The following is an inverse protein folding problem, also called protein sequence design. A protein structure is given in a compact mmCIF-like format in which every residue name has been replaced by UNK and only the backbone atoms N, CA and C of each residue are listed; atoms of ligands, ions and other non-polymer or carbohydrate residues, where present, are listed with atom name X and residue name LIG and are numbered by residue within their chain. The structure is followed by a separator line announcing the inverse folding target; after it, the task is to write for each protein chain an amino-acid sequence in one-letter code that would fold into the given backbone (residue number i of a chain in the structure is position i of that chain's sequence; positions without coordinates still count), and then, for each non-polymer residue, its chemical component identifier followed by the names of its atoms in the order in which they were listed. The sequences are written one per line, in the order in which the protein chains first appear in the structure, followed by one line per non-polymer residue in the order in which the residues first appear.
data_IF_429273666174
#
_entry.id   IF_429273666174
#
_cell.length_a   1.000
_cell.length_b   1.000
_cell.length_c   1.000
_cell.angle_alpha   90.00
_cell.angle_beta   90.00
_cell.angle_gamma   90.00
#
_symmetry.space_group_name_H-M   'P 1'
#
loop_
_entity.id
_entity.type
_entity.pdbx_description
1 polymer ?
#
# COMPACT_ATOMS: atom_id res chain seq x y z
N UNK A 1 -29.16 13.45 -26.87
CA UNK A 1 -27.87 13.19 -26.53
C UNK A 1 -27.49 12.13 -26.24
N UNK A 2 -26.62 11.61 -27.48
CA UNK A 2 -26.37 10.11 -27.29
C UNK A 2 -25.52 9.56 -26.33
N UNK A 3 -25.94 9.45 -25.19
CA UNK A 3 -25.48 8.59 -23.94
C UNK A 3 -24.26 7.63 -25.05
N UNK A 4 -24.39 6.58 -25.89
CA UNK A 4 -23.14 5.74 -26.84
C UNK A 4 -22.67 6.73 -27.38
N UNK A 5 -22.41 8.04 -28.05
CA UNK A 5 -21.10 8.79 -27.95
C UNK A 5 -20.43 8.87 -26.94
N UNK A 6 -20.28 9.41 -25.55
CA UNK A 6 -20.36 9.18 -24.62
C UNK A 6 -19.05 7.95 -24.11
N UNK A 7 -19.55 6.93 -24.35
CA UNK A 7 -18.61 5.92 -23.88
C UNK A 7 -17.71 5.43 -25.01
N UNK A 8 -18.42 5.58 -26.22
CA UNK A 8 -17.26 5.12 -26.90
C UNK A 8 -16.21 6.07 -27.55
N UNK A 9 -16.53 7.51 -27.12
CA UNK A 9 -15.50 8.50 -27.14
C UNK A 9 -14.60 8.46 -25.89
N UNK A 10 -14.83 8.03 -24.68
CA UNK A 10 -14.19 7.39 -23.77
C UNK A 10 -13.20 6.37 -23.41
N UNK A 11 -13.61 5.66 -23.83
CA UNK A 11 -12.42 4.12 -24.55
C UNK A 11 -12.33 4.40 -25.35
N UNK A 12 -12.15 5.43 -26.16
CA UNK A 12 -11.22 5.96 -27.30
C UNK A 12 -10.34 7.27 -27.22
N UNK A 13 -10.49 7.74 -26.05
CA UNK A 13 -9.73 8.73 -25.38
C UNK A 13 -8.44 8.09 -24.44
N UNK A 14 -9.04 6.27 -23.39
CA UNK A 14 -8.01 5.93 -22.82
C UNK A 14 -7.14 5.32 -23.82
N UNK A 15 -5.91 5.29 -23.39
CA UNK A 15 -5.08 3.97 -23.89
C UNK A 15 -5.00 2.50 -23.39
N UNK A 16 -4.94 1.77 -24.62
CA UNK A 16 -5.10 0.67 -23.87
C UNK A 16 -3.75 0.57 -23.06
N UNK A 17 -4.19 -0.23 -21.97
CA UNK A 17 -3.34 -0.22 -20.51
C UNK A 17 -1.88 -1.19 -20.94
N UNK A 18 -1.23 -0.70 -20.42
CA UNK A 18 0.79 -0.96 -20.18
C UNK A 18 0.91 -0.88 -18.81
N UNK A 19 0.28 -0.09 -18.04
CA UNK A 19 1.05 0.04 -16.59
C UNK A 19 0.10 -0.13 -15.57
N UNK A 20 0.56 -1.61 -14.72
CA UNK A 20 -0.76 -1.91 -13.08
C UNK A 20 0.10 -1.36 -12.47
N UNK A 21 -0.55 -0.48 -11.56
CA UNK A 21 0.06 -0.23 -10.19
C UNK A 21 -0.06 -0.57 -9.26
N UNK A 22 0.31 -1.50 -8.30
CA UNK A 22 -0.03 -2.53 -6.84
C UNK A 22 -0.46 -1.48 -5.69
N UNK A 23 -1.22 -1.13 -4.95
CA UNK A 23 -0.88 -1.42 -3.14
C UNK A 23 -0.13 -2.55 -2.49
N UNK A 24 0.70 -2.10 -1.47
CA UNK A 24 0.98 -3.47 -0.90
C UNK A 24 -0.03 -3.97 0.68
N UNK A 25 -0.39 -3.19 1.53
CA UNK A 25 -1.51 -3.66 2.50
C UNK A 25 -2.73 -3.87 1.68
N UNK A 26 -3.29 -5.16 2.53
CA UNK A 26 -4.12 -5.93 1.85
C UNK A 26 -4.76 -6.47 0.06
N UNK A 27 -3.65 -5.70 -0.17
CA UNK A 27 -3.40 -6.46 -1.76
C UNK A 27 -2.53 -7.61 -2.32
N UNK A 28 -1.25 -7.36 -1.32
CA UNK A 28 0.36 -7.99 -1.86
C UNK A 28 0.54 -8.62 -0.07
N UNK A 29 0.31 -7.61 1.21
CA UNK A 29 0.45 -7.89 2.18
C UNK A 29 -0.91 -7.90 3.05
N UNK A 30 -0.28 -8.79 4.00
CA UNK A 30 -1.20 -9.03 5.17
C UNK A 30 -0.50 -8.13 6.10
N UNK A 31 -1.26 -7.15 6.83
CA UNK A 31 -0.72 -6.52 7.81
C UNK A 31 -1.46 -7.39 9.12
N UNK A 32 -1.06 -7.48 10.44
CA UNK A 32 -1.19 -8.27 11.45
C UNK A 32 -0.84 -8.02 12.70
N UNK A 33 -1.22 -6.54 13.09
CA UNK A 33 -0.11 -5.63 13.93
C UNK A 33 -0.85 -6.74 15.39
N UNK A 34 -1.56 -7.60 15.81
CA UNK A 34 -2.51 -7.82 16.63
C UNK A 34 -1.73 -9.43 17.37
N UNK A 35 -1.63 -10.22 16.24
CA UNK A 35 -0.98 -11.38 16.18
C UNK A 35 0.66 -11.49 16.84
N UNK A 36 1.45 -9.93 16.25
CA UNK A 36 2.38 -9.75 16.61
C UNK A 36 2.50 -9.93 18.59
N UNK A 37 1.86 -9.32 18.69
CA UNK A 37 1.45 -8.60 20.01
C UNK A 37 1.13 -9.63 20.95
N UNK A 38 0.06 -10.68 20.70
CA UNK A 38 -0.33 -11.99 21.47
C UNK A 38 1.22 -12.73 21.46
N UNK A 39 1.85 -12.92 20.92
CA UNK A 39 3.47 -13.87 20.63
C UNK A 39 3.97 -12.97 21.87
N UNK A 40 3.71 -11.72 22.64
CA UNK A 40 4.47 -11.44 24.21
C UNK A 40 4.00 -12.37 25.14
N UNK A 41 2.61 -12.72 25.51
CA UNK A 41 2.11 -13.31 26.04
C UNK A 41 1.23 -12.60 27.35
N UNK A 42 0.82 -11.59 26.97
CA UNK A 42 -0.19 -10.30 27.82
C UNK A 42 -1.54 -10.94 27.73
N UNK A 43 -2.18 -10.65 28.86
CA UNK A 43 -3.90 -10.93 28.78
C UNK A 43 -4.10 -10.09 27.70
N UNK A 44 -5.39 -10.25 27.13
CA UNK A 44 -5.97 -9.58 26.02
C UNK A 44 -6.40 -8.36 26.03
N UNK A 45 -6.86 -7.57 27.42
CA UNK A 45 -6.57 -6.21 28.05
C UNK A 45 -5.39 -5.43 27.43
N UNK A 46 -4.62 -5.86 27.89
CA UNK A 46 -3.17 -5.58 27.86
C UNK A 46 -2.45 -5.70 26.44
N UNK A 47 -2.96 -6.76 25.39
CA UNK A 47 -2.62 -6.76 24.08
C UNK A 47 -3.25 -5.28 23.68
N UNK A 48 -4.85 -5.16 23.53
CA UNK A 48 -5.23 -4.69 22.91
C UNK A 48 -5.01 -2.95 23.65
N UNK A 49 -4.42 -2.39 24.77
CA UNK A 49 -4.11 -1.65 25.03
C UNK A 49 -2.78 -0.92 24.38
N UNK A 50 -1.96 -2.58 24.00
CA UNK A 50 -0.85 -1.59 23.35
C UNK A 50 -0.71 -1.46 22.43
N UNK A 51 -1.58 -2.03 21.41
CA UNK A 51 -1.99 -2.27 19.97
C UNK A 51 -2.65 -0.68 19.56
N UNK A 52 -3.33 -0.41 20.71
CA UNK A 52 -4.57 0.63 20.83
C UNK A 52 -3.07 2.14 20.86
N UNK A 53 -2.44 2.14 21.15
CA UNK A 53 -1.01 2.96 21.95
C UNK A 53 0.14 3.10 20.78
N UNK A 54 0.14 1.78 19.90
CA UNK A 54 0.78 1.93 18.66
C UNK A 54 0.31 2.19 17.29
N UNK A 55 -0.85 1.20 16.89
CA UNK A 55 -0.80 1.46 15.70
C UNK A 55 -2.38 2.51 15.76
N UNK A 56 -2.94 2.72 16.56
CA UNK A 56 -3.98 3.95 16.71
C UNK A 56 -3.73 5.35 17.02
N UNK A 57 -2.10 5.71 16.87
CA UNK A 57 -2.02 6.50 17.61
C UNK A 57 -1.25 7.57 16.86
N UNK A 58 -1.75 8.92 16.03
CA UNK A 58 -1.29 9.59 15.62
C UNK A 58 0.13 9.34 14.47
N UNK A 59 1.28 8.99 15.87
CA UNK A 59 2.87 8.88 15.33
C UNK A 59 2.81 7.72 14.54
N UNK A 60 1.69 7.00 14.44
CA UNK A 60 1.95 5.67 13.52
C UNK A 60 1.91 6.79 12.07
N UNK A 61 0.33 7.30 11.60
CA UNK A 61 0.27 7.84 10.56
C UNK A 61 1.38 9.11 10.14
N UNK A 62 1.67 9.61 11.30
CA UNK A 62 3.20 10.20 10.83
C UNK A 62 4.61 9.86 10.38
N UNK A 63 4.40 8.36 10.81
CA UNK A 63 5.89 7.72 10.00
C UNK A 63 5.29 6.99 8.52
N UNK A 64 4.18 6.90 8.61
CA UNK A 64 3.81 7.22 6.91
C UNK A 64 3.59 8.00 6.10
N UNK A 65 3.41 9.48 6.47
CA UNK A 65 3.69 10.55 5.90
C UNK A 65 5.53 10.87 6.05
N UNK A 66 5.98 10.47 6.61
CA UNK A 66 7.54 10.33 6.41
C UNK A 66 8.00 11.46 7.65
N UNK A 67 7.28 11.80 8.54
CA UNK A 67 7.72 13.05 9.85
C UNK A 67 8.63 12.23 10.41
N UNK A 68 8.30 11.15 10.74
CA UNK A 68 9.53 10.10 11.75
C UNK A 68 9.57 9.33 10.61
N UNK A 69 11.12 9.33 10.49
CA UNK A 69 12.15 8.44 8.93
C UNK A 69 12.43 6.98 9.43
N UNK A 70 12.24 7.02 10.70
CA UNK A 70 12.44 5.69 11.55
C UNK A 70 11.58 5.15 12.74
N UNK A 71 11.59 4.53 12.93
CA UNK A 71 10.79 3.74 14.56
C UNK A 71 11.22 4.40 15.09
N UNK A 72 13.05 4.71 15.53
CA UNK A 72 14.28 4.55 16.20
C UNK A 72 13.23 6.14 16.52
N UNK A 73 13.44 7.14 16.03
CA UNK A 73 12.60 8.52 16.11
C UNK A 73 11.57 8.57 16.54
N UNK A 74 10.44 7.46 16.03
CA UNK A 74 8.99 7.39 16.44
C UNK A 74 9.18 7.29 17.90
N UNK A 75 9.78 6.38 18.44
CA UNK A 75 9.66 5.33 20.12
C UNK A 75 9.67 6.66 21.26
N UNK A 76 10.83 7.64 21.13
CA UNK A 76 10.32 8.06 22.44
C UNK A 76 9.03 9.38 22.29
N UNK A 77 8.19 9.82 21.63
CA UNK A 77 7.23 10.11 20.77
C UNK A 77 6.23 9.09 21.48
N UNK A 78 6.41 7.66 21.17
CA UNK A 78 5.14 6.85 21.27
C UNK A 78 5.50 6.28 23.25
N UNK A 79 6.60 6.77 23.89
CA UNK A 79 6.41 6.56 25.14
C UNK A 79 5.91 7.53 25.89
N UNK A 80 6.34 9.06 25.46
CA UNK A 80 5.87 10.16 25.93
C UNK A 80 3.89 10.18 25.81
N UNK A 81 3.77 9.91 24.96
CA UNK A 81 1.91 9.66 24.65
C UNK A 81 1.47 8.40 25.92
N UNK A 82 2.39 7.33 25.64
CA UNK A 82 1.21 6.17 26.51
C UNK A 82 2.81 5.88 27.64
N UNK A 83 2.59 6.36 28.84
CA UNK A 83 4.14 6.29 29.89
C UNK A 83 3.14 4.91 30.29
N UNK A 84 1.96 4.37 30.98
CA UNK A 84 1.28 3.14 31.16
C UNK A 84 1.66 1.99 30.57
N UNK A 85 2.21 2.07 28.90
CA UNK A 85 2.45 0.59 28.44
C UNK A 85 3.76 1.33 27.67
N UNK A 86 4.62 1.93 28.10
CA UNK A 86 6.39 2.20 27.75
C UNK A 86 7.01 1.25 27.40
N UNK A 87 7.08 0.15 28.73
CA UNK A 87 7.96 -1.43 28.23
C UNK A 87 7.30 -1.89 27.24
N UNK A 88 6.29 -2.15 27.13
CA UNK A 88 5.88 -2.94 26.34
C UNK A 88 6.08 -2.26 24.26
N UNK A 89 5.60 -1.08 24.54
CA UNK A 89 6.11 -0.24 23.68
C UNK A 89 7.71 -0.56 22.91
N UNK A 90 8.48 0.07 24.11
CA UNK A 90 9.86 -0.57 23.58
C UNK A 90 10.19 -2.20 23.32
N UNK A 91 9.43 -2.92 23.79
CA UNK A 91 9.51 -4.57 23.57
C UNK A 91 9.05 -4.59 22.15
N UNK A 92 8.03 -3.78 22.03
CA UNK A 92 7.78 -3.96 20.37
C UNK A 92 9.18 -3.50 19.17
N UNK A 93 9.28 -2.39 19.31
CA UNK A 93 10.12 -1.85 18.60
C UNK A 93 12.07 -2.51 18.65
N UNK A 94 12.19 -2.81 19.40
CA UNK A 94 12.92 -3.82 19.59
C UNK A 94 13.50 -5.28 19.27
N UNK A 95 11.73 -5.78 18.95
CA UNK A 95 11.86 -7.05 18.68
C UNK A 95 11.77 -7.33 16.78
N UNK A 96 12.16 -8.67 16.50
CA UNK A 96 11.39 -8.27 15.05
C UNK A 96 9.91 -8.03 14.35
N UNK A 97 9.33 -6.86 14.91
CA UNK A 97 8.19 -6.31 14.64
C UNK A 97 7.78 -6.38 13.39
N UNK A 98 8.75 -5.96 11.81
CA UNK A 98 8.08 -5.94 11.07
C UNK A 98 8.10 -7.31 10.39
N UNK A 99 8.28 -8.28 11.06
CA UNK A 99 6.91 -9.38 10.79
C UNK A 99 5.70 -9.63 10.97
N UNK A 100 5.10 -8.30 10.99
CA UNK A 100 3.48 -7.94 11.12
C UNK A 100 2.78 -7.75 9.33
N UNK A 101 4.24 -7.60 8.48
CA UNK A 101 4.15 -7.90 7.06
C UNK A 101 3.92 -8.89 6.54
N UNK A 102 3.44 -9.88 6.41
CA UNK A 102 3.27 -11.29 5.51
C UNK A 102 2.68 -10.81 4.23
N UNK A 103 3.36 -11.85 3.73
CA UNK A 103 2.53 -12.15 1.95
C UNK A 103 1.60 -12.61 2.17
N UNK A 104 0.48 -11.95 1.45
CA UNK A 104 -0.49 -12.99 1.23
C UNK A 104 -0.28 -14.25 0.32
N UNK A 105 -0.49 -15.70 1.09
CA UNK A 105 -0.25 -16.70 0.88
C UNK A 105 -0.30 -17.27 -0.97
N UNK A 106 -1.71 -17.19 -1.40
CA UNK A 106 -1.68 -17.21 -2.48
C UNK A 106 -2.88 -17.10 -3.50
N UNK A 107 -3.01 -16.96 -4.44
CA UNK A 107 -4.15 -16.14 -5.19
C UNK A 107 -3.96 -14.74 -5.63
N UNK A 108 -3.48 -13.72 -5.06
CA UNK A 108 -3.08 -12.35 -4.83
C UNK A 108 -1.43 -12.14 -6.27
N UNK A 109 -0.99 -12.80 -5.55
CA UNK A 109 0.48 -13.27 -6.42
C UNK A 109 -0.08 -14.07 -7.98
N UNK A 110 -1.07 -14.78 -8.19
CA UNK A 110 -1.29 -15.13 -9.35
C UNK A 110 -1.86 -14.05 -10.00
N UNK A 111 -2.77 -13.14 -9.67
CA UNK A 111 -2.98 -11.91 -10.65
C UNK A 111 -1.42 -11.07 -11.15
N UNK A 112 -0.34 -10.67 -9.81
CA UNK A 112 0.46 -10.14 -10.01
C UNK A 112 1.32 -10.86 -11.11
N UNK A 113 1.62 -12.31 -10.97
CA UNK A 113 1.93 -13.26 -11.94
C UNK A 113 1.77 -12.81 -13.25
N UNK A 114 -0.03 -13.21 -13.81
CA UNK A 114 -0.64 -12.76 -14.32
C UNK A 114 -0.13 -11.59 -14.76
N UNK A 115 -0.33 -10.31 -15.03
CA UNK A 115 -0.03 -9.26 -15.08
C UNK A 115 1.48 -9.45 -15.74
N UNK A 116 2.64 -9.78 -15.33
CA UNK A 116 3.61 -9.82 -15.72
C UNK A 116 4.12 -10.93 -16.62
N UNK A 117 3.33 -11.95 -16.89
CA UNK A 117 3.53 -12.83 -18.02
C UNK A 117 2.75 -12.49 -19.42
N UNK A 118 1.56 -11.54 -18.81
CA UNK A 118 0.97 -10.55 -20.06
C UNK A 118 2.08 -9.44 -20.36
N UNK A 119 3.15 -9.23 -19.46
CA UNK A 119 3.98 -8.23 -20.58
C UNK A 119 3.76 -6.69 -20.39
N UNK A 120 2.84 -6.65 -19.14
CA UNK A 120 2.22 -5.42 -18.08
C UNK A 120 3.97 -4.77 -18.20
N UNK A 121 3.87 -3.47 -17.41
CA UNK A 121 4.59 -2.94 -16.59
C UNK A 121 3.93 -2.61 -15.41
N UNK A 122 5.06 -3.30 -14.29
CA UNK A 122 4.27 -3.36 -13.00
C UNK A 122 4.92 -1.86 -11.97
N UNK A 123 4.23 -1.42 -11.60
CA UNK A 123 4.94 -0.92 -10.21
C UNK A 123 4.03 -0.53 -8.90
N UNK A 124 4.69 -0.18 -7.75
CA UNK A 124 4.08 -0.52 -6.68
C UNK A 124 3.88 1.23 -5.97
N UNK A 125 2.41 1.39 -5.44
CA UNK A 125 2.27 2.88 -4.59
C UNK A 125 1.45 2.60 -3.26
N UNK A 126 2.51 2.42 -2.54
CA UNK A 126 1.41 2.27 -0.89
C UNK A 126 2.15 3.37 0.01
N UNK A 127 0.95 3.87 0.60
CA UNK A 127 1.26 4.42 2.04
C UNK A 127 1.77 3.63 3.74
N UNK A 128 3.02 3.93 3.32
CA UNK A 128 4.05 2.86 4.32
C UNK A 128 5.44 3.50 4.67
N UNK A 129 5.51 3.05 5.84
CA UNK A 129 6.73 3.64 6.64
C UNK A 129 7.98 3.55 6.28
N UNK A 130 8.71 3.81 6.28
CA UNK A 130 10.43 3.98 5.21
C UNK A 130 10.80 2.43 6.14
N UNK A 131 11.12 2.78 7.04
CA UNK A 131 11.64 0.80 7.75
C UNK A 131 10.84 -0.16 7.45
N UNK A 132 9.61 -0.30 7.53
CA UNK A 132 9.06 -1.23 7.31
C UNK A 132 8.95 -1.75 5.54
N UNK A 133 8.55 -0.39 4.63
CA UNK A 133 8.95 -0.70 3.72
C UNK A 133 9.93 -1.19 3.17
N UNK A 134 11.75 -0.71 3.38
CA UNK A 134 12.59 -0.97 3.00
C UNK A 134 12.86 -2.85 3.96
N UNK A 135 11.99 -2.96 4.89
CA UNK A 135 12.22 -4.43 5.49
C UNK A 135 11.85 -5.47 4.46
N UNK A 136 10.41 -5.20 4.01
CA UNK A 136 9.69 -5.83 3.41
C UNK A 136 10.56 -6.08 1.55
N UNK A 137 10.72 -4.77 1.31
CA UNK A 137 11.73 -4.58 -0.21
C UNK A 137 12.82 -5.27 -0.37
N UNK A 138 13.34 -5.61 0.80
CA UNK A 138 14.54 -6.61 0.75
C UNK A 138 14.18 -8.11 0.97
N UNK A 139 13.31 -8.21 2.07
CA UNK A 139 12.76 -9.84 2.41
C UNK A 139 12.09 -10.65 1.01
N UNK A 140 11.18 -10.00 0.24
CA UNK A 140 10.35 -10.57 -0.54
C UNK A 140 10.46 -10.14 -2.12
N UNK A 141 10.98 -11.57 -2.64
CA UNK A 141 11.34 -11.38 -4.23
C UNK A 141 10.12 -10.61 -5.12
N UNK A 142 9.33 -10.90 -5.17
CA UNK A 142 8.03 -10.35 -6.17
C UNK A 142 8.83 -8.96 -6.82
N UNK A 143 9.12 -7.89 -5.50
CA UNK A 143 9.37 -6.61 -6.14
C UNK A 143 10.48 -6.86 -7.47
N UNK A 144 11.66 -7.88 -7.20
CA UNK A 144 12.32 -7.84 -8.46
C UNK A 144 11.32 -7.56 -9.78
N UNK A 145 10.38 -8.30 -9.97
CA UNK A 145 9.34 -8.04 -11.24
C UNK A 145 9.15 -6.42 -11.49
N UNK A 146 8.71 -5.65 -10.51
CA UNK A 146 8.25 -4.26 -10.44
C UNK A 146 9.44 -3.75 -11.64
N UNK A 147 9.07 -3.05 -12.04
CA UNK A 147 10.04 -1.60 -12.78
C UNK A 147 10.04 -0.27 -11.66
N UNK A 148 9.43 -0.18 -10.85
CA UNK A 148 9.71 1.23 -9.99
C UNK A 148 8.47 1.14 -8.71
N UNK A 149 8.86 2.17 -7.62
CA UNK A 149 7.98 2.11 -6.39
C UNK A 149 7.52 3.32 -6.09
N UNK A 150 6.74 3.98 -5.41
CA UNK A 150 6.46 5.04 -4.71
C UNK A 150 5.91 4.53 -3.03
N UNK A 151 6.25 4.95 -2.22
CA UNK A 151 6.15 4.70 -0.75
C UNK A 151 6.28 6.31 -0.09
N UNK A 152 4.90 6.00 0.44
CA UNK A 152 4.20 7.61 1.19
C UNK A 152 5.34 8.49 2.37
N UNK A 153 6.12 7.40 2.85
CA UNK A 153 7.03 8.27 4.17
C UNK A 153 8.22 8.59 3.40
N UNK A 154 8.53 7.97 1.71
CA UNK A 154 10.00 8.60 1.21
C UNK A 154 9.52 9.87 0.53
N UNK A 155 8.31 10.62 0.32
CA UNK A 155 7.92 11.65 -0.51
C UNK A 155 7.36 12.68 0.43
N UNK A 156 6.56 12.38 1.28
CA UNK A 156 6.08 13.19 2.80
C UNK A 156 4.52 13.35 1.90
N UNK A 157 4.12 12.45 1.15
CA UNK A 157 2.54 12.39 0.92
C UNK A 157 1.86 11.09 0.71
N UNK A 158 0.85 11.11 1.23
CA UNK A 158 -0.43 9.77 1.16
C UNK A 158 -1.17 9.85 0.44
N UNK A 159 -1.73 8.38 0.38
CA UNK A 159 -2.78 8.31 -1.10
C UNK A 159 -4.07 8.59 0.39
N UNK A 160 -4.86 9.36 -0.42
CA UNK A 160 -5.46 9.56 -1.24
C UNK A 160 -5.06 10.91 -2.43
N UNK A 161 -4.41 11.50 -1.78
CA UNK A 161 -3.77 13.05 -2.21
C UNK A 161 -3.20 12.94 -3.74
N UNK A 162 -3.88 13.33 -4.55
CA UNK A 162 -3.30 13.12 -6.12
C UNK A 162 -2.05 13.34 -6.49
N UNK A 163 -1.33 14.16 -5.43
CA UNK A 163 0.15 14.51 -5.89
C UNK A 163 0.95 13.22 -5.64
N UNK A 164 0.13 12.51 -4.87
CA UNK A 164 1.10 10.68 -4.92
C UNK A 164 1.04 10.14 -5.93
N UNK A 165 0.36 10.21 -6.87
CA UNK A 165 -0.02 9.38 -7.76
C UNK A 165 0.83 10.28 -9.20
N UNK A 166 0.56 11.69 -9.27
CA UNK A 166 1.32 12.57 -10.07
C UNK A 166 3.00 12.35 -9.88
N UNK A 167 3.73 11.75 -8.48
CA UNK A 167 4.89 11.82 -8.28
C UNK A 167 5.21 10.40 -9.17
N UNK A 168 4.21 9.40 -9.07
CA UNK A 168 4.31 7.55 -9.79
C UNK A 168 4.39 8.13 -11.04
N UNK A 169 3.76 8.52 -11.49
CA UNK A 169 3.53 8.66 -13.48
C UNK A 169 4.74 9.50 -13.94
N UNK A 170 4.90 10.98 -13.08
CA UNK A 170 6.34 11.78 -13.48
C UNK A 170 7.98 11.05 -13.70
N UNK A 171 7.97 10.21 -12.30
CA UNK A 171 9.30 9.45 -11.82
C UNK A 171 9.39 8.12 -12.85
N UNK A 172 8.17 7.94 -13.15
CA UNK A 172 8.67 6.73 -14.31
C UNK A 172 7.96 6.82 -15.97
N UNK A 173 7.63 8.23 -15.88
CA UNK A 173 7.05 8.75 -17.68
C UNK A 173 5.74 8.21 -17.85
N UNK A 174 5.19 7.75 -16.70
CA UNK A 174 3.83 6.72 -17.21
C UNK A 174 2.97 7.68 -17.45
N UNK A 175 1.91 7.41 -18.82
CA UNK A 175 1.13 8.16 -19.01
C UNK A 175 -0.22 7.95 -18.20
N UNK A 176 -1.27 8.64 -17.69
CA UNK A 176 -2.05 8.13 -16.31
C UNK A 176 -3.00 7.43 -17.52
N UNK A 177 -4.00 7.83 -18.73
CA UNK A 177 -4.71 6.47 -19.21
C UNK A 177 -4.47 5.69 -20.05
N UNK A 178 -3.09 5.36 -19.87
CA UNK A 178 -2.49 4.04 -20.22
C UNK A 178 -2.13 3.13 -18.92
N UNK A 179 -2.58 3.81 -17.93
CA UNK A 179 -1.70 3.22 -15.90
C UNK A 179 -3.30 2.85 -15.72
N UNK A 180 -3.39 1.64 -14.39
CA UNK A 180 -4.31 1.48 -13.64
C UNK A 180 -3.74 0.90 -12.44
N UNK A 181 -4.73 1.36 -11.43
CA UNK A 181 -4.36 1.49 -9.69
C UNK A 181 -5.04 0.49 -9.04
N UNK A 182 -4.59 -0.62 -8.40
CA UNK A 182 -5.38 -1.54 -7.63
C UNK A 182 -4.91 -1.38 -6.24
N UNK A 183 -6.04 -1.16 -5.63
CA UNK A 183 -6.12 -0.89 -4.27
C UNK A 183 -7.36 -1.20 -3.53
N UNK A 184 -7.10 -1.35 -2.31
CA UNK A 184 -8.65 -2.46 -1.26
C UNK A 184 -9.29 -1.39 -0.71
N UNK A 185 -8.94 0.06 -1.17
CA UNK A 185 -9.33 1.27 -0.28
C UNK A 185 -9.98 2.14 -1.04
N UNK A 186 -11.37 2.12 -1.56
CA UNK A 186 -12.06 2.84 -2.04
C UNK A 186 -11.80 4.70 -2.22
N UNK A 187 -11.14 5.33 -1.36
CA UNK A 187 -11.20 6.44 -1.16
C UNK A 187 -9.51 6.61 -2.04
N UNK A 188 -8.81 5.66 -2.03
CA UNK A 188 -7.41 5.73 -2.87
C UNK A 188 -7.85 5.38 -4.69
N UNK A 189 -8.86 4.32 -4.94
CA UNK A 189 -9.36 4.45 -6.45
C UNK A 189 -9.50 6.16 -6.76
N UNK A 190 -10.67 6.41 -6.18
CA UNK A 190 -10.73 7.74 -6.34
C UNK A 190 -9.39 9.02 -6.14
N UNK A 191 -9.00 8.92 -5.68
CA UNK A 191 -7.37 9.49 -5.81
C UNK A 191 -6.82 9.44 -7.41
N UNK A 192 -6.73 7.74 -7.41
CA UNK A 192 -5.93 7.31 -8.78
C UNK A 192 -6.82 8.29 -10.16
N UNK A 193 -8.15 7.85 -9.81
CA UNK A 193 -8.88 8.64 -11.20
C UNK A 193 -8.88 9.86 -10.94
N UNK A 194 -8.75 10.48 -9.98
CA UNK A 194 -8.91 12.02 -10.16
C UNK A 194 -7.41 12.74 -10.77
N UNK A 195 -6.46 11.70 -10.44
CA UNK A 195 -5.51 11.88 -11.38
C UNK A 195 -4.94 11.47 -12.85
N UNK A 196 -5.90 10.75 -13.00
CA UNK A 196 -6.31 10.42 -14.91
C UNK A 196 -5.99 9.06 -15.15
N UNK A 197 -6.06 8.30 -14.02
CA UNK A 197 -5.69 6.64 -14.12
C UNK A 197 -6.71 5.71 -13.97
N UNK A 198 -6.51 4.58 -14.65
CA UNK A 198 -7.56 3.70 -14.19
C UNK A 198 -7.57 3.31 -13.07
N UNK A 199 -8.86 2.91 -12.09
CA UNK A 199 -8.93 2.45 -10.54
C UNK A 199 -9.91 1.00 -10.67
N UNK A 200 -9.16 0.10 -10.25
CA UNK A 200 -9.79 -1.10 -9.71
C UNK A 200 -9.72 -1.82 -8.42
N UNK A 201 -10.81 -1.38 -7.43
CA UNK A 201 -11.25 -1.70 -6.34
C UNK A 201 -11.03 -2.98 -5.94
N UNK A 202 -9.44 -3.46 -5.18
CA UNK A 202 -9.31 -4.75 -4.91
C UNK A 202 -10.62 -5.81 -3.87
N UNK A 203 -11.09 -6.98 -4.30
CA UNK A 203 -11.88 -7.38 -3.19
C UNK A 203 -10.88 -8.87 -3.79
N UNK A 204 -10.19 -9.34 -4.20
CA UNK A 204 -10.19 -10.83 -4.67
C UNK A 204 -9.41 -10.84 -6.36
N UNK A 205 -8.32 -11.37 -5.93
CA UNK A 205 -8.03 -11.56 -7.54
C UNK A 205 -8.11 -12.02 -8.61
N UNK A 206 -9.47 -12.80 -8.67
CA UNK A 206 -10.38 -13.04 -9.52
C UNK A 206 -11.27 -11.83 -10.22
N UNK A 207 -11.61 -11.32 -9.25
CA UNK A 207 -12.46 -10.10 -9.39
C UNK A 207 -11.31 -8.94 -10.34
N UNK A 208 -10.09 -8.93 -9.69
CA UNK A 208 -9.80 -7.31 -10.49
C UNK A 208 -8.51 -8.48 -11.59
N UNK A 209 -8.41 -9.34 -11.91
CA UNK A 209 -8.43 -9.96 -12.92
C UNK A 209 -9.13 -9.78 -14.11
N UNK A 210 -10.80 -10.27 -13.77
CA UNK A 210 -11.92 -9.93 -14.68
C UNK A 210 -11.75 -8.57 -15.38
N UNK A 211 -11.67 -7.65 -14.38
CA UNK A 211 -11.76 -5.97 -14.53
C UNK A 211 -10.35 -5.43 -15.40
N UNK A 212 -9.09 -5.98 -15.24
CA UNK A 212 -7.93 -5.49 -15.65
C UNK A 212 -8.05 -6.27 -17.21
N UNK A 213 -8.69 -7.22 -17.39
CA UNK A 213 -8.65 -7.56 -19.10
C UNK A 213 -10.06 -7.64 -19.46
N UNK A 214 -10.41 -6.37 -18.93
CA UNK A 214 -11.61 -5.73 -19.57
C UNK A 214 -10.91 -4.07 -20.31
N UNK A 215 -9.87 -4.04 -19.62
CA UNK A 215 -8.81 -3.19 -20.14
C UNK A 215 -7.98 -2.99 -21.15
N UNK A 216 -7.37 -4.11 -21.29
CA UNK A 216 -6.52 -4.20 -22.37
C UNK A 216 -6.32 -4.89 -23.56
#
# INVERSE_FOLDING_TARGET
MDERICELCYTQAMGKIRNVVFDLGGVMLNYNPRSFIDVFGYDDKKSLEVCEAIFMDPVWADMDLGIYKTYTEALPVFIRRHPSVAEEIKRFFQTGWMDVYTLKEDSERELYNWVYDKGLNIYILSNFAADGFTYVYNKYAFFRKSKGYVASAFEGVVKPDRRIYEILLDRYGLKAGESVFIDDVQVNIKGAEDAGMQGILFTDPASARAQLEQLI
#
